data_IF_959668913892
#
_entry.id   IF_959668913892
#
_cell.length_a   1.000
_cell.length_b   1.000
_cell.length_c   1.000
_cell.angle_alpha   90.00
_cell.angle_beta   90.00
_cell.angle_gamma   90.00
#
_symmetry.space_group_name_H-M   'P 1'
#
loop_
_entity.id
_entity.type
_entity.pdbx_description
1 polymer ?
#
# COMPACT_ATOMS: atom_id res chain seq x y z
N UNK A 1 -3.65 3.67 -1.19
CA UNK A 1 -3.90 2.44 -0.28
C UNK A 1 -3.44 2.67 1.36
N UNK A 2 -4.48 2.43 1.86
CA UNK A 2 -4.38 2.91 3.28
C UNK A 2 -5.40 2.03 4.15
N UNK A 3 -5.12 1.41 5.62
CA UNK A 3 -5.65 0.72 6.60
C UNK A 3 -6.47 1.99 7.78
N UNK A 4 -7.92 2.48 7.35
CA UNK A 4 -8.59 3.17 8.30
C UNK A 4 -9.23 2.21 9.25
N UNK A 5 -8.80 1.27 9.35
CA UNK A 5 -9.55 0.42 10.56
C UNK A 5 -11.09 0.32 11.01
N UNK A 6 -11.84 0.73 10.51
CA UNK A 6 -13.08 1.47 10.05
C UNK A 6 -14.21 0.75 9.52
N UNK A 7 -14.82 -0.51 9.41
CA UNK A 7 -15.81 -0.30 11.14
C UNK A 7 -14.60 -1.36 11.62
N UNK A 8 -14.72 -1.40 13.25
CA UNK A 8 -14.41 -2.55 13.80
C UNK A 8 -12.96 -2.08 14.90
N UNK A 9 -12.27 -1.43 14.58
CA UNK A 9 -10.83 -1.69 14.91
C UNK A 9 -10.44 0.24 15.42
N UNK A 10 -11.13 0.50 15.64
CA UNK A 10 -11.54 2.26 15.59
C UNK A 10 -10.58 2.56 16.63
N UNK A 11 -10.51 1.93 17.67
CA UNK A 11 -8.73 1.84 18.66
C UNK A 11 -7.76 2.51 18.06
N UNK A 12 -7.17 1.69 17.19
CA UNK A 12 -6.58 1.75 16.02
C UNK A 12 -6.55 3.06 15.00
N UNK A 13 -7.44 3.45 14.36
CA UNK A 13 -7.46 4.57 14.02
C UNK A 13 -9.22 4.46 13.27
N UNK A 14 -9.69 5.22 12.54
CA UNK A 14 -11.15 5.49 12.11
C UNK A 14 -10.72 7.04 10.65
N UNK A 15 -11.95 6.63 10.16
CA UNK A 15 -12.07 7.16 8.95
C UNK A 15 -12.06 8.77 9.22
N UNK A 16 -12.02 9.31 10.41
CA UNK A 16 -11.95 10.44 10.89
C UNK A 16 -10.26 10.98 10.38
N UNK A 17 -9.81 10.26 11.74
CA UNK A 17 -8.56 10.60 11.84
C UNK A 17 -7.38 10.05 10.77
N UNK A 18 -7.77 8.91 10.33
CA UNK A 18 -6.99 8.42 9.65
C UNK A 18 -7.33 9.54 7.89
N UNK A 19 -8.63 10.38 7.83
CA UNK A 19 -8.54 11.58 7.07
C UNK A 19 -7.64 12.44 7.08
N UNK A 20 -7.57 13.38 8.54
CA UNK A 20 -6.74 13.97 8.86
C UNK A 20 -5.34 13.77 8.65
N UNK A 21 -5.36 12.24 8.98
CA UNK A 21 -3.49 12.27 8.87
C UNK A 21 -3.01 12.11 6.95
N UNK A 22 -3.93 11.72 6.27
CA UNK A 22 -4.26 12.21 4.82
C UNK A 22 -3.97 13.53 4.60
N UNK A 23 -4.86 14.17 4.81
CA UNK A 23 -4.68 15.66 4.65
C UNK A 23 -3.46 16.36 5.05
N UNK A 24 -2.64 16.22 6.44
CA UNK A 24 -1.51 16.36 6.76
C UNK A 24 -0.60 15.92 6.04
N UNK A 25 -0.85 14.86 5.20
CA UNK A 25 0.89 13.79 4.17
C UNK A 25 -0.22 14.71 3.08
N UNK A 26 -0.86 15.70 2.42
CA UNK A 26 -0.94 16.49 1.45
C UNK A 26 -1.86 15.28 0.61
N UNK A 27 -2.39 14.71 0.70
CA UNK A 27 -3.41 13.63 -0.10
C UNK A 27 -4.58 13.96 -0.03
N UNK A 28 -5.40 14.06 -0.93
CA UNK A 28 -6.52 14.95 -1.05
C UNK A 28 -7.58 13.83 -1.69
N UNK A 29 -7.32 12.75 -1.86
CA UNK A 29 -7.72 11.46 -2.26
C UNK A 29 -6.95 9.94 -1.59
N UNK A 30 -7.91 8.91 -0.78
CA UNK A 30 -6.95 8.03 -0.22
C UNK A 30 -8.11 6.75 -0.68
N UNK A 31 -7.64 5.40 -1.04
CA UNK A 31 -8.42 4.33 -0.97
C UNK A 31 -7.87 3.21 -0.01
N UNK A 32 -9.12 2.76 0.96
CA UNK A 32 -9.55 1.96 2.26
C UNK A 32 -8.85 0.73 1.73
N UNK A 33 -8.36 -0.11 2.31
CA UNK A 33 -8.26 -1.33 1.73
C UNK A 33 -9.49 -2.31 2.77
N UNK A 34 -10.12 -3.26 2.12
CA UNK A 34 -11.25 -4.15 2.66
C UNK A 34 -10.84 -4.69 4.22
N UNK A 35 -10.01 -5.09 4.86
CA UNK A 35 -9.46 -5.67 6.00
C UNK A 35 -9.88 -4.84 7.24
N UNK A 36 -11.04 -4.76 7.08
CA UNK A 36 -11.65 -4.26 8.35
C UNK A 36 -12.26 -5.53 9.22
N UNK A 37 -13.70 -4.94 10.81
CA UNK A 37 -14.14 -5.64 11.41
C UNK A 37 -16.02 -5.60 11.65
N UNK A 38 -16.84 -5.72 10.80
CA UNK A 38 -16.50 -6.69 9.38
C UNK A 38 -15.87 -6.16 8.37
N UNK A 39 -15.14 -7.49 7.93
CA UNK A 39 -14.75 -7.29 6.46
C UNK A 39 -15.90 -6.53 5.15
N UNK A 40 -15.46 -5.84 4.45
CA UNK A 40 -16.30 -4.81 3.33
C UNK A 40 -16.19 -5.95 2.14
N UNK A 41 -17.24 -7.06 2.37
CA UNK A 41 -17.90 -7.87 1.63
C UNK A 41 -18.75 -7.98 1.49
N UNK A 42 -19.88 -7.13 1.73
CA UNK A 42 -20.86 -6.78 1.91
C UNK A 42 -21.71 -5.56 1.05
N UNK A 43 -22.50 -5.35 0.52
CA UNK A 43 -23.23 -4.09 -0.06
C UNK A 43 -22.86 -3.25 1.00
N UNK A 44 -23.89 -3.65 2.47
CA UNK A 44 -24.43 -2.88 3.62
C UNK A 44 -22.93 -2.36 4.23
N UNK A 45 -22.05 -3.61 4.39
CA UNK A 45 -20.50 -2.93 4.62
C UNK A 45 -19.91 -1.62 4.09
N UNK A 46 -19.96 -2.43 3.10
CA UNK A 46 -19.30 -0.80 1.93
C UNK A 46 -20.21 0.32 2.32
N UNK A 47 -21.54 0.46 2.11
CA UNK A 47 -22.76 1.66 2.19
C UNK A 47 -21.72 2.03 3.66
N UNK A 48 -21.75 1.58 4.80
CA UNK A 48 -21.63 1.91 6.13
C UNK A 48 -20.31 2.82 5.83
N UNK A 49 -19.61 2.23 5.55
CA UNK A 49 -17.53 2.62 5.24
C UNK A 49 -17.82 4.32 3.75
N UNK A 50 -18.19 3.94 3.31
CA UNK A 50 -18.91 5.34 1.95
C UNK A 50 -19.62 6.12 2.98
N UNK A 51 -20.49 5.92 3.28
CA UNK A 51 -21.19 7.10 4.08
C UNK A 51 -20.28 7.82 5.48
N UNK A 52 -19.63 7.06 6.31
CA UNK A 52 -18.72 7.29 7.04
C UNK A 52 -17.67 9.09 6.58
N UNK A 53 -17.45 8.41 5.39
CA UNK A 53 -16.26 8.61 4.55
C UNK A 53 -16.82 10.48 3.63
N UNK A 54 -18.15 10.28 3.23
CA UNK A 54 -18.42 11.44 2.97
C UNK A 54 -18.51 12.31 3.92
N UNK A 55 -18.39 12.35 5.06
CA UNK A 55 -18.12 13.49 5.81
C UNK A 55 -17.10 13.89 5.73
N UNK A 56 -15.95 13.53 5.53
CA UNK A 56 -14.68 13.99 5.50
C UNK A 56 -14.51 14.70 4.99
N UNK A 57 -13.43 15.82 5.24
CA UNK A 57 -12.97 16.59 4.12
C UNK A 57 -11.81 16.01 3.00
N UNK A 58 -11.41 15.09 2.24
CA UNK A 58 -10.87 14.51 1.59
C UNK A 58 -11.79 13.45 1.34
N UNK A 59 -11.09 12.82 -0.02
CA UNK A 59 -12.21 11.88 -0.56
C UNK A 59 -11.91 11.03 -0.44
N UNK A 60 -12.71 10.05 0.81
CA UNK A 60 -12.27 8.54 1.03
C UNK A 60 -12.96 7.49 0.00
N UNK A 61 -12.37 6.71 -1.07
CA UNK A 61 -12.78 5.81 -1.53
C UNK A 61 -12.83 4.18 -0.97
N UNK A 62 -13.06 3.09 -1.00
CA UNK A 62 -12.84 1.58 -0.51
C UNK A 62 -12.58 0.42 -1.87
N UNK A 63 -11.92 0.10 -1.83
CA UNK A 63 -12.41 -1.78 -2.35
C UNK A 63 -13.03 -2.30 -1.42
N UNK A 64 -13.40 -3.38 -2.31
CA UNK A 64 -14.59 -4.61 -1.44
C UNK A 64 -12.98 -5.82 -1.37
N UNK A 65 -13.53 -6.73 -0.74
CA UNK A 65 -12.85 -7.98 -0.55
C UNK A 65 -13.23 -8.94 -2.25
N UNK A 66 -12.51 -9.64 -2.53
CA UNK A 66 -12.38 -10.44 -3.36
C UNK A 66 -13.11 -11.53 -2.99
N UNK A 67 -12.54 -12.31 -2.12
CA UNK A 67 -13.46 -13.52 -1.31
C UNK A 67 -14.16 -13.00 0.01
N UNK A 68 -15.67 -13.85 0.47
CA UNK A 68 -15.95 -13.68 1.21
C UNK A 68 -15.28 -13.75 2.40
N UNK A 69 -15.18 -12.14 3.70
CA UNK A 69 -14.44 -12.70 4.87
C UNK A 69 -12.74 -13.77 4.79
N UNK A 70 -12.42 -12.94 3.17
CA UNK A 70 -11.10 -13.44 3.23
C UNK A 70 -10.73 -14.94 3.57
N UNK A 71 -11.78 -15.91 2.98
CA UNK A 71 -11.94 -17.28 3.05
C UNK A 71 -10.97 -17.66 2.14
N UNK A 72 -10.55 -16.99 0.73
CA UNK A 72 -9.86 -17.76 -0.46
C UNK A 72 -10.50 -18.74 -1.10
N UNK A 73 -11.73 -18.58 -1.04
CA UNK A 73 -12.95 -19.55 -1.48
C UNK A 73 -14.00 -18.96 -2.61
N UNK A 74 -14.62 -17.93 -1.67
CA UNK A 74 -15.98 -18.10 -2.60
C UNK A 74 -15.80 -16.58 -2.60
N UNK A 75 -16.09 -16.40 -4.00
CA UNK A 75 -15.57 -14.76 -4.62
C UNK A 75 -17.47 -13.92 -4.34
N UNK A 76 -16.93 -12.78 -3.72
CA UNK A 76 -18.01 -12.01 -3.44
C UNK A 76 -18.69 -11.70 -4.86
N UNK A 77 -19.96 -10.91 -4.49
CA UNK A 77 -20.78 -9.94 -5.42
C UNK A 77 -19.79 -9.00 -6.36
N UNK A 78 -19.07 -8.92 -7.09
CA UNK A 78 -18.70 -8.11 -8.02
C UNK A 78 -19.43 -6.80 -8.54
N UNK A 79 -20.51 -7.28 -8.86
CA UNK A 79 -21.58 -6.61 -9.93
C UNK A 79 -22.18 -5.55 -8.95
N UNK A 80 -22.40 -6.14 -7.79
CA UNK A 80 -24.07 -5.66 -6.43
C UNK A 80 -22.82 -4.47 -5.58
N UNK A 81 -21.47 -4.76 -5.05
CA UNK A 81 -19.79 -3.78 -4.96
C UNK A 81 -19.56 -2.86 -5.58
N UNK A 82 -19.61 -3.12 -6.92
CA UNK A 82 -19.35 -1.64 -7.60
C UNK A 82 -20.49 -0.86 -8.00
N UNK A 83 -21.66 -1.73 -7.83
CA UNK A 83 -22.96 -0.56 -7.79
C UNK A 83 -23.16 0.34 -7.03
N UNK A 84 -22.57 -0.37 -5.92
CA UNK A 84 -22.43 0.34 -4.34
C UNK A 84 -21.59 1.26 -3.86
N UNK A 85 -20.07 1.22 -4.97
CA UNK A 85 -19.35 2.07 -5.37
C UNK A 85 -17.71 1.81 -4.69
N UNK A 86 -17.77 0.46 -4.80
CA UNK A 86 -16.43 -0.17 -5.20
C UNK A 86 -15.54 0.39 -6.14
N UNK A 87 -14.20 0.72 -5.53
CA UNK A 87 -13.38 1.04 -7.07
C UNK A 87 -12.31 0.19 -7.27
N UNK A 88 -12.56 -1.17 -6.59
CA UNK A 88 -11.74 -2.60 -6.76
C UNK A 88 -12.22 -3.34 -6.11
N UNK A 89 -11.09 -4.35 -5.99
CA UNK A 89 -11.52 -5.56 -5.04
C UNK A 89 -9.92 -6.04 -4.96
N UNK A 90 -9.75 -6.05 -3.29
CA UNK A 90 -8.12 -6.59 -2.83
C UNK A 90 -8.58 -7.40 -1.27
N UNK A 91 -8.00 -8.41 -1.11
CA UNK A 91 -7.81 -9.15 0.28
C UNK A 91 -6.46 -9.32 0.84
N UNK A 92 -6.20 -7.99 0.48
CA UNK A 92 -5.02 -7.04 1.04
C UNK A 92 -4.26 -8.16 2.75
N UNK A 93 -3.27 -8.11 2.93
CA UNK A 93 -2.74 -8.81 4.17
C UNK A 93 -3.18 -9.98 3.98
N UNK A 94 -4.35 -10.39 3.38
CA UNK A 94 -4.47 -12.43 3.27
C UNK A 94 -4.05 -12.42 1.78
N UNK A 95 -2.97 -13.47 1.55
CA UNK A 95 -2.86 -13.75 0.65
C UNK A 95 -3.48 -15.08 0.09
N UNK A 96 -3.67 -14.74 -1.55
CA UNK A 96 -4.92 -15.59 -2.24
C UNK A 96 -3.81 -16.64 -2.59
N UNK A 97 -3.92 -18.05 -1.99
CA UNK A 97 -3.39 -19.18 -2.18
C UNK A 97 -3.36 -19.97 -3.50
N UNK A 98 -4.59 -20.09 -3.85
CA UNK A 98 -5.39 -21.24 -4.43
C UNK A 98 -5.01 -20.66 -6.10
N UNK A 99 -4.64 -20.81 -6.50
CA UNK A 99 -4.45 -20.65 -7.80
C UNK A 99 -5.12 -20.62 -9.66
N UNK A 100 -6.45 -21.51 -9.00
CA UNK A 100 -7.66 -21.64 -9.83
C UNK A 100 -8.90 -20.71 -8.96
N UNK A 101 -8.85 -21.18 -7.90
CA UNK A 101 -9.86 -19.76 -7.69
C UNK A 101 -8.99 -17.58 -7.58
N UNK A 102 -7.64 -17.32 -7.73
CA UNK A 102 -7.16 -16.51 -8.49
C UNK A 102 -7.72 -15.97 -10.04
N UNK A 103 -7.30 -17.64 -10.75
CA UNK A 103 -7.83 -17.36 -12.11
C UNK A 103 -9.25 -17.05 -12.27
N UNK A 104 -10.27 -17.73 -11.16
CA UNK A 104 -11.78 -17.12 -11.40
C UNK A 104 -12.08 -15.73 -11.32
N UNK A 105 -11.50 -15.75 -9.89
CA UNK A 105 -11.64 -13.87 -9.44
C UNK A 105 -11.16 -12.81 -10.33
N UNK A 106 -9.79 -13.29 -11.31
CA UNK A 106 -9.38 -12.30 -12.52
C UNK A 106 -10.52 -12.67 -13.84
N UNK A 107 -10.87 -13.52 -14.33
CA UNK A 107 -12.11 -13.76 -15.46
C UNK A 107 -13.37 -13.15 -14.39
N UNK A 108 -13.73 -12.62 -13.10
CA UNK A 108 -15.02 -11.94 -13.08
C UNK A 108 -13.97 -10.94 -13.26
N UNK A 109 -13.05 -10.63 -13.17
CA UNK A 109 -13.02 -9.33 -13.01
C UNK A 109 -12.92 -8.47 -14.39
N UNK A 110 -12.59 -9.11 -15.31
CA UNK A 110 -12.56 -8.95 -16.98
C UNK A 110 -13.91 -8.76 -16.90
N UNK A 111 -14.77 -9.80 -16.49
CA UNK A 111 -16.46 -9.84 -17.41
C UNK A 111 -16.71 -8.24 -16.63
N UNK A 112 -16.41 -7.66 -15.61
CA UNK A 112 -16.86 -6.36 -14.69
C UNK A 112 -16.16 -5.46 -15.20
N UNK A 113 -14.85 -5.34 -15.94
CA UNK A 113 -13.87 -4.04 -16.28
C UNK A 113 -13.46 -3.42 -14.87
N UNK A 114 -12.86 -4.45 -13.95
CA UNK A 114 -12.75 -4.16 -12.45
C UNK A 114 -11.38 -4.59 -12.38
N UNK A 115 -10.76 -4.12 -11.35
CA UNK A 115 -9.25 -4.55 -10.76
C UNK A 115 -9.28 -4.76 -9.95
N UNK A 116 -8.14 -6.26 -9.88
CA UNK A 116 -7.52 -6.66 -8.65
C UNK A 116 -6.83 -6.24 -7.74
N UNK A 117 -6.56 -6.01 -6.81
CA UNK A 117 -5.16 -5.39 -6.12
C UNK A 117 -4.91 -6.70 -5.04
N UNK A 118 -3.75 -7.16 -5.72
CA UNK A 118 -3.22 -8.74 -4.94
C UNK A 118 -1.60 -8.53 -3.79
N UNK A 119 -1.76 -8.98 -2.54
CA UNK A 119 -0.57 -8.86 -1.14
C UNK A 119 -0.13 -10.25 -1.90
N UNK A 120 0.95 -10.33 -2.46
CA UNK A 120 1.83 -11.02 -3.09
C UNK A 120 2.88 -11.89 -1.46
N UNK A 121 2.26 -12.54 -1.04
CA UNK A 121 3.12 -13.66 0.25
C UNK A 121 2.59 -14.71 0.23
N UNK A 122 3.57 -15.64 0.03
CA UNK A 122 3.20 -17.14 0.43
C UNK A 122 3.52 -17.65 1.44
N UNK A 123 2.40 -17.51 2.41
CA UNK A 123 2.49 -18.16 3.79
C UNK A 123 3.39 -19.21 3.78
N UNK A 124 3.34 -20.20 3.00
CA UNK A 124 3.83 -21.58 3.27
C UNK A 124 5.55 -21.74 3.07
N UNK A 125 6.06 -20.08 2.63
CA UNK A 125 7.85 -20.23 2.62
C UNK A 125 7.73 -19.15 3.63
N UNK A 126 6.79 -18.48 4.42
CA UNK A 126 7.14 -17.64 5.77
C UNK A 126 7.45 -18.57 6.69
N UNK A 127 8.40 -17.72 7.37
CA UNK A 127 8.39 -17.70 8.88
C UNK A 127 7.43 -16.79 9.80
N UNK A 128 8.06 -15.89 10.39
CA UNK A 128 7.67 -14.93 11.40
C UNK A 128 7.54 -13.54 10.13
N UNK A 129 6.35 -13.57 9.87
CA UNK A 129 6.04 -12.63 9.07
C UNK A 129 6.15 -11.11 9.50
N UNK A 130 6.66 -9.79 8.16
CA UNK A 130 6.92 -9.07 8.47
C UNK A 130 8.62 -8.77 9.38
N UNK A 131 9.84 -9.86 8.87
CA UNK A 131 10.91 -9.72 9.04
C UNK A 131 11.26 -10.43 7.82
N UNK A 132 12.72 -9.67 7.13
CA UNK A 132 13.02 -10.69 6.33
C UNK A 132 13.88 -11.29 6.70
N UNK A 133 13.83 -12.85 5.73
CA UNK A 133 14.76 -14.09 5.94
C UNK A 133 16.59 -13.74 5.95
N UNK A 134 16.91 -13.72 7.02
CA UNK A 134 18.21 -13.28 6.69
C UNK A 134 19.02 -13.15 8.52
N UNK A 135 20.34 -12.32 7.84
CA UNK A 135 20.78 -11.99 9.30
C UNK A 135 20.36 -11.20 10.36
N UNK A 136 19.80 -10.29 10.05
CA UNK A 136 18.63 -9.97 10.66
C UNK A 136 17.54 -10.73 11.52
N UNK A 137 16.57 -11.49 10.84
CA UNK A 137 16.17 -12.62 11.66
C UNK A 137 16.66 -13.41 12.45
N UNK A 138 17.80 -13.39 12.04
CA UNK A 138 18.63 -14.58 12.77
C UNK A 138 19.51 -14.09 14.44
N UNK A 139 19.57 -12.37 14.10
CA UNK A 139 19.70 -12.06 15.43
C UNK A 139 18.59 -11.77 16.18
N UNK A 140 16.95 -11.61 15.79
CA UNK A 140 15.99 -11.85 16.75
C UNK A 140 15.97 -13.29 16.71
N UNK A 141 16.26 -14.14 16.27
CA UNK A 141 16.40 -15.50 17.15
C UNK A 141 15.04 -16.15 15.89
N UNK A 142 14.73 -16.08 14.97
CA UNK A 142 13.12 -16.15 14.41
C UNK A 142 13.94 -16.69 13.03
N UNK A 143 13.49 -17.39 12.26
CA UNK A 143 13.29 -17.55 10.48
C UNK A 143 12.07 -16.24 10.25
N UNK A 144 12.54 -15.66 9.43
CA UNK A 144 11.95 -14.44 8.73
C UNK A 144 11.31 -14.78 7.21
N UNK A 145 10.65 -13.88 6.51
CA UNK A 145 9.96 -14.37 5.22
C UNK A 145 11.18 -13.52 4.13
N UNK A 146 11.42 -14.71 3.50
CA UNK A 146 12.62 -14.68 2.13
C UNK A 146 11.76 -13.87 1.17
N UNK A 147 12.55 -13.58 -0.03
CA UNK A 147 11.74 -12.79 -1.01
C UNK A 147 11.18 -13.93 -2.03
N UNK A 148 11.82 -14.97 -1.90
CA UNK A 148 11.44 -16.12 -3.10
C UNK A 148 9.35 -16.11 -2.66
N UNK A 149 9.02 -16.21 -1.09
CA UNK A 149 7.60 -15.98 -1.01
C UNK A 149 6.70 -14.97 -1.74
N UNK A 150 7.38 -13.46 -1.73
CA UNK A 150 6.77 -12.41 -2.48
C UNK A 150 7.15 -13.03 -4.06
N UNK A 151 8.21 -13.49 -4.97
CA UNK A 151 8.41 -13.01 -6.18
C UNK A 151 7.84 -14.53 -6.73
N UNK A 152 7.59 -15.24 -6.07
CA UNK A 152 6.61 -16.88 -6.60
C UNK A 152 5.30 -16.44 -6.88
N UNK A 153 5.03 -15.44 -6.09
CA UNK A 153 3.66 -15.60 -6.30
C UNK A 153 3.31 -14.03 -7.16
N UNK A 154 3.80 -13.08 -7.05
CA UNK A 154 3.92 -12.23 -8.54
C UNK A 154 4.17 -12.66 -9.30
N UNK A 155 4.89 -14.24 -9.98
CA UNK A 155 5.40 -15.15 -11.13
C UNK A 155 4.35 -15.52 -11.50
N UNK A 156 3.48 -16.23 -10.41
CA UNK A 156 2.16 -16.95 -10.92
C UNK A 156 0.78 -16.25 -11.33
N UNK A 157 1.00 -14.79 -10.44
CA UNK A 157 -0.14 -14.24 -10.62
C UNK A 157 -0.08 -13.41 -12.11
N UNK A 158 1.41 -12.56 -12.55
CA UNK A 158 1.29 -12.05 -13.66
C UNK A 158 1.22 -13.21 -14.61
N UNK A 159 1.44 -14.53 -14.85
CA UNK A 159 1.40 -15.37 -15.98
C UNK A 159 -0.21 -15.71 -16.05
N UNK A 160 -1.19 -15.83 -14.37
CA UNK A 160 -2.91 -15.98 -15.12
C UNK A 160 -3.42 -14.03 -15.87
N UNK A 161 -2.58 -13.20 -14.93
CA UNK A 161 -2.99 -12.04 -15.84
C UNK A 161 -3.28 -11.54 -17.01
N UNK A 162 -1.91 -12.23 -17.65
CA UNK A 162 -1.58 -12.58 -19.34
C UNK A 162 -2.20 -13.73 -19.71
N UNK A 163 -3.29 -14.66 -19.03
CA UNK A 163 -4.26 -15.72 -19.71
C UNK A 163 -5.34 -15.09 -19.67
N UNK A 164 -5.80 -14.45 -18.94
CA UNK A 164 -7.47 -14.17 -18.47
C UNK A 164 -7.41 -12.55 -19.20
N UNK A 165 -5.89 -11.72 -19.54
CA UNK A 165 -6.37 -10.63 -20.12
C UNK A 165 -6.87 -9.55 -18.16
N UNK A 166 -7.09 -10.03 -17.28
CA UNK A 166 -7.75 -9.18 -16.32
C UNK A 166 -6.19 -8.04 -15.98
N UNK A 167 -6.86 -7.37 -15.46
CA UNK A 167 -6.08 -5.99 -14.76
C UNK A 167 -6.01 -5.81 -13.46
N UNK A 168 -4.81 -6.33 -13.06
CA UNK A 168 -4.28 -6.59 -11.59
C UNK A 168 -3.07 -5.78 -11.46
N UNK A 169 -3.21 -5.25 -10.21
CA UNK A 169 -2.39 -3.77 -9.24
C UNK A 169 -1.48 -5.16 -8.02
N UNK A 170 -0.11 -5.35 -8.34
CA UNK A 170 0.63 -5.60 -7.61
C UNK A 170 0.72 -5.35 -6.12
N UNK A 171 0.59 -4.86 -4.91
CA UNK A 171 1.04 -4.56 -3.92
C UNK A 171 1.61 -4.43 -2.90
N UNK A 172 2.23 -3.02 -3.18
CA UNK A 172 3.57 -2.83 -1.97
C UNK A 172 4.73 -4.06 -1.63
N UNK A 173 5.35 -4.11 -3.39
CA UNK A 173 6.58 -4.72 -3.68
C UNK A 173 7.77 -4.46 -2.75
N UNK A 174 8.26 -5.31 -2.22
CA UNK A 174 9.56 -5.41 -1.33
C UNK A 174 10.91 -6.03 -2.13
N UNK A 175 10.62 -6.97 -2.66
CA UNK A 175 12.09 -7.87 -3.17
C UNK A 175 12.32 -7.30 -4.43
N UNK A 176 13.41 -7.48 -4.88
CA UNK A 176 14.11 -7.03 -6.47
C UNK A 176 13.65 -7.75 -7.27
N UNK A 177 13.04 -9.29 -6.86
CA UNK A 177 13.06 -10.24 -7.61
C UNK A 177 12.08 -10.20 -8.73
N UNK A 178 11.04 -9.35 -7.78
CA UNK A 178 9.40 -9.46 -8.06
C UNK A 178 9.60 -7.93 -9.15
N UNK A 179 10.00 -7.10 -8.96
CA UNK A 179 10.33 -6.00 -10.11
C UNK A 179 10.78 -6.79 -11.19
N UNK A 180 11.99 -7.65 -11.07
CA UNK A 180 12.44 -8.15 -12.59
C UNK A 180 11.25 -9.29 -13.03
N UNK A 181 10.35 -9.83 -12.84
CA UNK A 181 9.23 -10.37 -12.74
C UNK A 181 8.14 -9.98 -13.05
N UNK A 182 7.97 -8.37 -12.65
CA UNK A 182 6.63 -7.60 -13.01
C UNK A 182 7.23 -7.24 -14.62
N UNK A 183 8.06 -6.41 -14.81
CA UNK A 183 9.40 -5.81 -16.10
C UNK A 183 9.09 -6.97 -17.36
N UNK A 184 9.56 -8.62 -16.85
CA UNK A 184 9.08 -9.36 -17.62
C UNK A 184 7.67 -10.44 -18.08
N UNK A 185 6.90 -9.58 -17.46
CA UNK A 185 5.43 -9.54 -17.91
C UNK A 185 4.31 -8.32 -18.32
N UNK A 186 4.93 -7.51 -18.10
CA UNK A 186 4.61 -6.55 -19.11
C UNK A 186 5.37 -6.62 -20.08
N UNK A 187 6.36 -6.67 -20.65
CA UNK A 187 7.14 -7.05 -21.76
C UNK A 187 6.06 -8.33 -22.49
N UNK A 188 5.40 -8.99 -21.97
CA UNK A 188 4.82 -9.92 -22.58
C UNK A 188 3.59 -10.14 -22.71
N UNK A 189 2.72 -8.82 -22.42
CA UNK A 189 1.81 -7.99 -22.61
C UNK A 189 0.77 -7.87 -21.44
N UNK A 190 1.23 -8.64 -20.67
CA UNK A 190 0.24 -8.44 -19.04
C UNK A 190 -0.46 -7.42 -18.88
N UNK A 191 -1.53 -7.30 -18.79
CA UNK A 191 -2.02 -5.98 -18.27
C UNK A 191 -2.36 -6.16 -16.35
N UNK A 192 -0.70 -5.65 -16.63
CA UNK A 192 -0.59 -5.27 -14.51
C UNK A 192 0.52 -4.21 -14.26
N UNK A 193 -0.13 -3.80 -13.32
CA UNK A 193 0.64 -2.43 -12.70
C UNK A 193 1.34 -2.87 -11.29
N UNK A 194 2.30 -2.08 -10.83
CA UNK A 194 2.99 -2.83 -9.51
C UNK A 194 3.00 -1.08 -8.33
N UNK A 195 2.92 -1.61 -7.02
CA UNK A 195 3.12 0.05 -6.16
C UNK A 195 4.33 -0.81 -5.34
N UNK A 196 5.07 0.29 -4.68
CA UNK A 196 5.77 0.26 -4.25
C UNK A 196 5.34 1.29 -2.53
N UNK A 197 5.98 1.20 -1.36
CA UNK A 197 6.14 2.29 -0.39
C UNK A 197 7.46 3.06 0.04
N UNK A 198 6.67 4.00 -0.35
CA UNK A 198 8.03 4.75 0.50
C UNK A 198 8.87 4.10 1.88
N UNK A 199 8.30 3.65 2.82
CA UNK A 199 9.35 2.87 3.50
C UNK A 199 10.51 1.61 2.78
N UNK A 200 9.25 0.88 1.95
CA UNK A 200 10.76 0.05 1.49
C UNK A 200 11.73 0.64 0.32
N UNK A 201 11.89 1.78 -0.43
CA UNK A 201 12.63 1.95 -0.28
C UNK A 201 13.74 3.02 0.42
N UNK A 202 13.35 3.59 1.26
CA UNK A 202 13.67 4.49 2.31
C UNK A 202 15.04 3.77 3.10
N UNK A 203 14.54 2.62 3.92
CA UNK A 203 15.44 1.66 4.78
C UNK A 203 15.47 0.57 4.65
N UNK A 204 16.63 -0.23 5.32
CA UNK A 204 16.78 -1.76 4.77
C UNK A 204 16.15 -2.20 6.28
N UNK A 205 16.11 -3.91 6.40
CA UNK A 205 15.95 -4.92 7.46
C UNK A 205 16.34 -4.58 8.64
N UNK A 206 17.94 -3.75 8.64
CA UNK A 206 18.82 -3.51 10.10
C UNK A 206 17.50 -2.07 10.80
N UNK A 207 16.29 -1.49 9.90
CA UNK A 207 15.66 -0.41 10.95
C UNK A 207 15.37 -1.27 12.49
N UNK A 208 14.96 -3.34 12.03
CA UNK A 208 14.18 -3.60 12.74
C UNK A 208 15.39 -3.54 14.23
N UNK A 209 16.57 -3.82 14.10
CA UNK A 209 17.73 -3.74 15.30
C UNK A 209 17.56 -2.16 16.21
N UNK A 210 17.34 -1.15 15.42
CA UNK A 210 17.36 0.18 15.76
C UNK A 210 15.52 0.53 16.57
N UNK A 211 14.74 0.10 15.90
CA UNK A 211 13.82 0.80 15.90
C UNK A 211 12.47 -0.78 16.12
N UNK A 212 13.05 -1.48 16.08
CA UNK A 212 12.55 -3.01 17.06
C UNK A 212 10.71 -2.89 15.98
N UNK A 213 9.35 -3.29 16.75
CA UNK A 213 8.36 -3.66 16.22
C UNK A 213 8.00 -2.27 15.47
N UNK A 214 8.34 -0.69 15.67
CA UNK A 214 7.75 0.19 14.94
C UNK A 214 8.73 0.30 13.51
N UNK A 215 9.72 -1.07 13.13
CA UNK A 215 10.04 -1.12 11.66
C UNK A 215 9.64 -2.42 11.19
N UNK A 216 9.04 -3.40 11.53
CA UNK A 216 8.47 -4.73 11.68
C UNK A 216 6.87 -4.34 10.81
N UNK A 217 6.93 -4.73 9.03
CA UNK A 217 5.91 -4.29 8.20
C UNK A 217 6.02 -5.73 7.40
N UNK A 218 4.65 -5.43 6.76
CA UNK A 218 4.75 -6.45 5.55
C UNK A 218 3.60 -6.36 4.23
N UNK A 219 4.48 -6.57 2.82
CA UNK A 219 6.11 -7.56 3.01
C UNK A 219 6.84 -6.77 4.07
N UNK A 220 8.05 -7.73 3.95
CA UNK A 220 9.14 -6.93 5.30
C UNK A 220 10.28 -6.28 4.56
N UNK A 221 10.95 -4.91 5.37
CA UNK A 221 12.05 -4.35 5.04
C UNK A 221 13.10 -5.16 4.40
N UNK A 222 13.80 -5.06 3.15
CA UNK A 222 14.70 -5.87 3.00
C UNK A 222 16.06 -4.75 2.87
N UNK A 223 16.85 -6.02 1.65
CA UNK A 223 18.61 -5.22 1.85
C UNK A 223 18.83 -4.06 1.06
N UNK A 224 19.96 -3.48 0.84
CA UNK A 224 19.93 -2.36 -0.09
C UNK A 224 19.84 -2.53 -1.32
N UNK A 225 19.98 -4.43 -1.80
CA UNK A 225 20.11 -4.67 -3.12
C UNK A 225 18.97 -4.88 -3.76
N UNK A 226 17.94 -5.17 -3.09
CA UNK A 226 15.90 -4.57 -3.08
C UNK A 226 15.95 -3.53 -3.06
N UNK A 227 16.36 -2.39 -2.96
CA UNK A 227 16.06 -1.16 -2.77
C UNK A 227 16.46 -0.44 -4.26
N UNK A 228 17.65 -0.80 -4.27
CA UNK A 228 18.25 -0.77 -5.39
C UNK A 228 17.46 -1.16 -6.87
N UNK A 229 16.69 -1.96 -6.61
CA UNK A 229 15.88 -2.37 -7.79
C UNK A 229 14.74 -2.01 -8.02
N UNK A 230 14.16 -1.42 -6.74
CA UNK A 230 13.00 -1.00 -6.56
C UNK A 230 13.12 0.51 -6.92
N UNK A 231 14.20 1.36 -6.91
CA UNK A 231 14.69 2.38 -7.47
C UNK A 231 14.22 2.10 -9.01
N UNK A 232 15.56 1.24 -9.31
CA UNK A 232 15.46 1.46 -10.62
C UNK A 232 14.25 0.89 -11.56
N UNK A 233 12.89 0.38 -10.86
CA UNK A 233 11.85 0.09 -11.04
C UNK A 233 10.59 1.49 -10.90
N UNK A 234 10.56 2.01 -10.49
CA UNK A 234 10.13 3.54 -10.17
C UNK A 234 11.23 4.29 -11.82
N UNK A 235 12.29 4.09 -12.29
CA UNK A 235 12.59 4.83 -12.75
C UNK A 235 12.34 4.52 -14.55
N UNK A 236 12.34 3.02 -14.78
CA UNK A 236 11.92 2.87 -15.96
C UNK A 236 10.74 2.13 -15.98
N UNK A 237 9.66 2.57 -15.44
CA UNK A 237 8.24 2.32 -15.49
C UNK A 237 7.47 1.05 -15.43
N UNK A 238 8.70 0.08 -14.51
CA UNK A 238 8.36 -1.09 -14.69
C UNK A 238 7.04 -0.97 -12.83
N UNK A 239 7.30 -0.36 -12.29
CA UNK A 239 6.89 0.02 -10.63
C UNK A 239 6.07 1.44 -11.04
N UNK A 240 4.38 1.48 -11.10
CA UNK A 240 3.51 2.24 -11.29
C UNK A 240 3.45 3.78 -10.60
N UNK A 241 3.29 3.08 -9.85
CA UNK A 241 2.50 3.87 -8.16
C UNK A 241 3.23 3.53 -7.18
N UNK A 242 3.32 5.34 -6.15
CA UNK A 242 3.89 5.07 -4.54
C UNK A 242 2.93 5.01 -3.89
N UNK A 243 2.49 4.03 -2.99
CA UNK A 243 1.61 3.94 -2.23
C UNK A 243 2.14 3.95 -0.67
N UNK A 244 1.17 3.98 0.41
CA UNK A 244 1.58 4.68 1.65
C UNK A 244 1.51 2.90 2.58
N UNK A 245 0.73 2.65 2.29
CA UNK A 245 0.20 1.17 2.86
C UNK A 245 0.13 1.86 4.44
N UNK A 246 -0.56 3.09 4.63
CA UNK A 246 -0.61 3.36 6.16
C UNK A 246 -1.26 2.52 6.95
N UNK A 247 -0.71 1.66 7.91
CA UNK A 247 -1.25 0.46 8.62
C UNK A 247 -1.15 0.94 10.12
N UNK A 248 -1.79 2.00 10.86
CA UNK A 248 -1.89 2.45 12.06
C UNK A 248 -2.04 1.27 12.95
N UNK A 249 -1.08 1.51 14.22
CA UNK A 249 -1.09 0.21 15.63
C UNK A 249 -1.02 0.85 16.73
N UNK A 250 -1.61 0.70 17.52
CA UNK A 250 -1.44 1.74 18.72
C UNK A 250 -0.15 1.40 19.68
N UNK A 251 0.39 1.91 20.35
CA UNK A 251 1.65 1.37 20.65
C UNK A 251 1.83 0.56 22.19
N UNK A 252 0.51 -0.33 22.71
CA UNK A 252 0.56 -1.37 23.46
C UNK A 252 0.65 -2.48 22.83
N UNK A 253 0.09 -2.46 20.97
CA UNK A 253 0.36 -2.97 20.07
C UNK A 253 1.57 -3.72 19.50
N UNK A 254 2.24 -2.65 19.55
CA UNK A 254 3.71 -2.96 18.93
C UNK A 254 4.50 -2.77 20.49
N UNK A 255 4.38 -2.19 21.15
CA UNK A 255 5.07 -2.38 22.56
C UNK A 255 4.80 -3.85 23.21
N UNK A 256 5.25 -5.16 21.94
CA UNK A 256 5.05 -6.54 22.14
C UNK A 256 6.51 -7.35 21.88
N UNK A 257 7.23 -8.33 22.23
CA UNK A 257 7.97 -9.41 21.48
C UNK A 257 7.68 -9.07 19.41
N UNK A 258 9.18 -9.32 19.07
CA UNK A 258 8.76 -9.28 18.08
C UNK A 258 7.82 -10.12 17.35
N UNK A 259 7.95 -11.05 17.66
CA UNK A 259 7.12 -12.60 17.08
C UNK A 259 5.36 -12.32 17.11
N UNK A 260 4.81 -11.27 18.11
CA UNK A 260 3.66 -10.97 18.62
C UNK A 260 2.98 -9.56 18.01
N UNK A 261 4.00 -8.75 18.01
CA UNK A 261 3.09 -7.82 17.37
C UNK A 261 3.00 -7.73 16.53
N UNK A 262 1.91 -6.72 15.88
CA UNK A 262 1.51 -6.47 14.48
C UNK A 262 2.91 -5.78 13.60
N UNK A 263 2.43 -6.30 12.40
CA UNK A 263 2.90 -5.63 10.96
C UNK A 263 2.43 -4.27 10.63
N UNK A 264 2.98 -3.70 10.49
CA UNK A 264 2.60 -1.96 9.73
C UNK A 264 3.05 -0.77 10.20
N UNK A 265 3.12 0.40 9.93
CA UNK A 265 3.50 1.32 10.04
C UNK A 265 2.85 2.58 9.44
N UNK A 266 2.22 3.75 10.36
CA UNK A 266 1.75 4.53 9.36
C UNK A 266 2.65 5.37 8.68
N UNK A 267 2.27 5.96 7.38
CA UNK A 267 2.86 5.97 6.27
C UNK A 267 1.95 7.77 5.57
N UNK A 268 1.10 7.78 6.03
CA UNK A 268 0.51 9.10 5.42
C UNK A 268 1.19 10.28 5.03
N UNK A 269 1.50 10.75 6.65
CA UNK A 269 2.48 12.14 6.67
C UNK A 269 3.80 12.27 6.62
N UNK A 270 4.41 11.08 6.33
CA UNK A 270 5.97 10.93 5.63
C UNK A 270 5.90 10.39 4.47
N UNK A 271 5.05 10.44 3.76
CA UNK A 271 5.30 9.38 2.35
C UNK A 271 5.96 10.62 1.44
N UNK A 272 5.55 11.94 1.31
CA UNK A 272 5.90 12.53 0.15
C UNK A 272 7.42 13.40 0.75
N UNK A 273 7.86 13.32 1.79
CA UNK A 273 8.84 13.88 2.06
C UNK A 273 9.95 12.91 2.43
N UNK A 274 9.69 11.35 2.20
CA UNK A 274 10.66 10.03 2.18
C UNK A 274 10.82 10.14 0.91
N UNK A 275 9.90 10.80 -0.20
CA UNK A 275 9.94 10.38 -1.91
C UNK A 275 10.90 11.26 -2.17
N UNK A 276 10.56 12.86 -1.23
CA UNK A 276 11.76 14.02 -1.68
C UNK A 276 13.11 13.60 -1.31
N UNK A 277 13.18 13.11 0.08
CA UNK A 277 14.39 12.85 0.43
C UNK A 277 15.32 11.43 -0.25
N UNK A 278 14.81 10.83 -0.31
CA UNK A 278 15.21 9.22 -0.89
C UNK A 278 15.09 9.15 -2.08
N UNK A 279 14.27 9.89 -3.03
CA UNK A 279 14.58 9.75 -4.55
C UNK A 279 14.62 10.91 -5.62
N UNK A 280 14.44 12.05 -4.69
CA UNK A 280 14.67 13.31 -5.63
C UNK A 280 15.67 14.11 -5.30
N UNK A 281 16.20 13.79 -3.93
CA UNK A 281 17.29 14.74 -3.64
C UNK A 281 18.45 13.85 -4.03
N UNK A 282 18.59 12.43 -4.01
CA UNK A 282 19.41 11.93 -4.70
C UNK A 282 19.93 11.87 -6.51
N UNK A 283 18.65 12.09 -7.30
CA UNK A 283 18.60 12.57 -8.66
C UNK A 283 17.78 11.57 -8.72
N UNK A 284 17.55 10.64 -8.04
CA UNK A 284 16.49 8.96 -9.12
C UNK A 284 15.73 9.73 -9.60
N UNK A 285 14.61 10.38 -9.40
CA UNK A 285 13.47 10.68 -9.87
C UNK A 285 13.52 12.73 -10.18
N UNK A 286 12.71 12.66 -10.85
CA UNK A 286 12.43 14.47 -10.44
C UNK A 286 11.52 14.71 -10.00
N UNK A 287 11.08 16.06 -9.46
CA UNK A 287 9.63 15.96 -8.50
C UNK A 287 8.45 15.54 -9.51
N UNK A 288 8.45 15.88 -10.52
CA UNK A 288 7.03 15.61 -11.44
C UNK A 288 7.30 14.17 -11.61
N UNK A 289 8.09 13.53 -11.87
CA UNK A 289 7.97 11.78 -12.16
C UNK A 289 7.63 11.23 -10.39
N UNK A 290 8.14 11.69 -9.54
CA UNK A 290 8.01 11.16 -8.22
C UNK A 290 6.05 11.47 -8.22
N UNK A 291 5.66 12.78 -7.95
CA UNK A 291 4.43 13.01 -8.02
C UNK A 291 3.53 12.52 -9.18
N UNK A 292 3.62 12.20 -10.30
CA UNK A 292 3.22 11.40 -11.09
C UNK A 292 2.73 9.75 -10.34
N UNK A 293 3.46 9.22 -9.98
CA UNK A 293 3.38 8.08 -9.39
C UNK A 293 2.74 8.35 -7.93
N UNK A 294 2.08 9.52 -7.40
CA UNK A 294 1.56 9.34 -6.41
C UNK A 294 0.31 9.97 -6.61
N UNK A 295 0.30 10.60 -7.47
CA UNK A 295 -0.93 11.44 -8.59
C UNK A 295 -1.99 10.65 -9.12
N UNK A 296 -1.42 10.68 -10.73
CA UNK A 296 -2.01 10.48 -11.65
C UNK A 296 -2.23 9.03 -12.28
N UNK A 297 -1.08 8.45 -11.51
CA UNK A 297 -0.51 6.98 -12.01
C UNK A 297 -2.13 5.94 -11.24
N UNK A 298 -1.74 6.37 -9.81
CA UNK A 298 -2.87 5.11 -8.64
C UNK A 298 -4.43 5.67 -9.58
N UNK A 299 -4.36 6.98 -9.69
CA UNK A 299 -5.49 7.44 -9.98
C UNK A 299 -6.31 6.83 -11.53
N UNK A 300 -5.63 6.65 -12.66
CA UNK A 300 -5.26 5.36 -13.67
C UNK A 300 -5.50 4.36 -13.27
N UNK A 301 -4.84 3.67 -12.78
CA UNK A 301 -4.92 2.60 -12.05
C UNK A 301 -6.12 1.96 -11.65
N UNK A 302 -6.90 2.93 -10.40
CA UNK A 302 -8.09 2.23 -10.15
C UNK A 302 -9.26 2.91 -10.61
N UNK A 303 -9.06 4.00 -12.02
CA UNK A 303 -10.20 4.49 -12.91
C UNK A 303 -11.24 5.21 -11.57
N UNK A 304 -10.53 6.27 -10.77
CA UNK A 304 -10.71 7.39 -10.28
C UNK A 304 -10.24 8.78 -10.69
N UNK A 305 -11.83 9.37 -10.83
CA UNK A 305 -11.49 10.79 -11.34
C UNK A 305 -11.08 11.62 -10.15
N UNK A 306 -9.60 11.41 -10.53
CA UNK A 306 -8.54 12.49 -9.97
C UNK A 306 -7.45 12.81 -10.09
N UNK A 307 -6.26 12.99 -9.57
CA UNK A 307 -4.58 12.82 -10.08
C UNK A 307 -4.54 13.82 -10.97
N UNK A 308 -5.51 14.99 -11.16
CA UNK A 308 -4.75 16.15 -12.46
C UNK A 308 -5.18 17.52 -12.04
N UNK A 309 -4.94 18.51 -12.68
CA UNK A 309 -5.18 19.80 -12.69
C UNK A 309 -5.70 20.71 -14.16
N UNK A 310 -7.21 20.79 -14.26
CA UNK A 310 -7.88 21.03 -15.22
C UNK A 310 -8.67 22.18 -14.94
N UNK A 311 -9.17 23.03 -15.93
CA UNK A 311 -10.01 24.49 -15.78
C UNK A 311 -11.27 23.82 -15.56
N UNK A 312 -12.17 24.11 -14.91
CA UNK A 312 -13.29 23.77 -14.37
C UNK A 312 -13.01 22.03 -13.41
N UNK A 313 -11.98 21.70 -13.26
CA UNK A 313 -11.89 20.76 -12.54
C UNK A 313 -11.91 21.07 -11.15
N UNK A 314 -11.71 19.39 -10.13
CA UNK A 314 -11.67 19.33 -9.29
C UNK A 314 -10.72 20.71 -8.66
N UNK A 315 -10.72 21.30 -7.38
CA UNK A 315 -9.92 21.61 -6.73
C UNK A 315 -8.74 20.54 -5.45
N UNK A 316 -8.59 20.07 -5.95
CA UNK A 316 -8.14 18.57 -4.72
C UNK A 316 -6.43 19.36 -5.51
N UNK A 317 -5.90 19.84 -4.52
CA UNK A 317 -4.65 20.77 -4.51
C UNK A 317 -3.93 20.26 -3.20
N UNK A 318 -2.02 20.40 -3.30
CA UNK A 318 -1.19 20.01 -2.41
C UNK A 318 -0.21 20.97 -2.51
N UNK A 319 -0.42 22.46 -1.61
CA UNK A 319 0.69 23.57 -1.94
C UNK A 319 1.95 22.54 -0.99
N UNK A 320 3.54 23.02 -1.38
CA UNK A 320 4.71 22.41 -0.11
C UNK A 320 5.46 23.21 -0.73
N UNK A 321 6.53 23.10 0.06
CA UNK A 321 7.65 23.35 -0.13
C UNK A 321 8.86 22.49 -0.44
N UNK A 322 9.58 22.59 -1.40
CA UNK A 322 10.61 21.07 -1.43
C UNK A 322 12.33 21.71 -0.61
N UNK A 323 12.21 22.60 -0.16
CA UNK A 323 13.70 23.06 0.16
C UNK A 323 14.04 22.94 1.38
N UNK A 324 13.04 23.08 2.39
CA UNK A 324 12.60 22.81 3.60
C UNK A 324 12.93 21.74 4.20
N UNK A 325 13.48 21.17 5.22
CA UNK A 325 13.82 20.19 6.10
C UNK A 325 13.20 20.41 7.22
N UNK A 326 12.33 19.50 7.60
CA UNK A 326 11.89 19.30 9.07
C UNK A 326 12.23 18.05 9.93
N UNK A 327 12.79 17.72 10.65
CA UNK A 327 11.85 16.86 12.10
C UNK A 327 10.70 16.19 11.97
N UNK A 328 10.86 14.74 11.63
CA UNK A 328 9.66 14.10 11.97
C UNK A 328 9.26 13.93 13.45
N UNK A 329 8.24 14.61 14.03
CA UNK A 329 7.96 14.53 15.82
C UNK A 329 6.85 12.89 15.90
N UNK A 330 6.80 13.08 16.58
CA UNK A 330 5.30 11.89 16.98
C UNK A 330 3.89 12.72 17.46
N UNK A 331 3.94 13.94 16.86
CA UNK A 331 3.13 14.31 16.59
C UNK A 331 2.23 14.21 15.35
N UNK A 332 1.51 13.03 15.58
CA UNK A 332 0.72 12.59 14.32
C UNK A 332 -0.87 13.28 14.10
N UNK A 333 -1.23 13.50 13.06
CA UNK A 333 -2.75 13.45 13.37
C UNK A 333 -3.46 12.44 13.29
N UNK A 334 -3.06 11.11 12.40
CA UNK A 334 -3.24 9.70 12.87
C UNK A 334 -3.51 9.59 14.04
N UNK A 335 -4.12 8.55 14.96
CA UNK A 335 -4.15 8.10 16.52
C UNK A 335 -3.37 7.44 16.22
N UNK A 336 -2.18 7.17 15.75
CA UNK A 336 -1.38 5.62 16.05
C UNK A 336 0.21 6.70 15.67
N UNK A 337 1.30 6.66 15.96
CA UNK A 337 2.68 7.29 16.09
C UNK A 337 3.49 5.97 15.43
N UNK A 338 3.33 4.87 15.33
CA UNK A 338 4.12 3.77 15.23
C UNK A 338 4.68 3.81 13.50
N UNK A 339 6.00 4.82 13.80
CA UNK A 339 6.64 5.09 12.57
C UNK A 339 8.30 4.56 13.38
N UNK A 340 8.82 4.56 12.23
CA UNK A 340 10.54 3.87 12.52
C UNK A 340 11.36 5.78 12.20
N UNK A 341 10.90 6.34 11.70
CA UNK A 341 10.73 7.80 11.59
C UNK A 341 10.89 9.32 12.31
N UNK A 342 10.45 8.51 13.51
CA UNK A 342 10.59 9.58 14.72
C UNK A 342 12.15 9.80 14.57
N UNK A 343 11.99 11.48 14.57
CA UNK A 343 13.48 11.51 14.26
C UNK A 343 14.42 12.45 13.73
N UNK A 344 13.90 11.89 12.10
CA UNK A 344 14.95 11.68 11.01
C UNK A 344 14.50 13.10 10.60
N UNK A 345 15.61 13.99 9.82
CA UNK A 345 15.09 15.03 8.65
C UNK A 345 15.14 15.05 7.68
N UNK A 346 13.53 14.90 7.50
CA UNK A 346 13.41 14.99 6.11
C UNK A 346 12.77 15.93 5.21
N UNK A 347 13.57 16.20 3.92
CA UNK A 347 13.15 17.59 2.59
C UNK A 347 11.80 17.61 2.60
N UNK A 348 11.06 18.77 2.41
CA UNK A 348 9.83 18.86 1.78
C UNK A 348 8.67 19.04 3.34
N UNK A 349 7.83 19.90 3.22
CA UNK A 349 7.06 20.44 4.09
C UNK A 349 5.76 20.77 3.09
N UNK A 350 4.47 20.16 3.65
CA UNK A 350 2.70 20.77 3.41
C UNK A 350 2.43 21.50 3.97
N UNK A 351 2.10 22.67 3.36
CA UNK A 351 1.87 23.76 3.62
C UNK A 351 -0.20 24.16 3.66
N UNK A 352 -0.42 23.35 2.96
CA UNK A 352 -1.96 23.48 2.68
C UNK A 352 -2.07 22.03 1.52
N UNK A 353 -3.55 21.55 2.08
CA UNK A 353 -4.56 20.44 1.43
C UNK A 353 -5.53 20.89 1.18
N UNK A 354 -6.14 21.48 0.17
CA UNK A 354 -7.70 21.45 -0.66
C UNK A 354 -8.13 21.01 -1.26
N UNK A 355 -9.05 20.49 -1.16
CA UNK A 355 -10.09 19.43 -1.54
C UNK A 355 -11.21 20.73 -1.67
#
# INVERSE_FOLDING_TARGET
>A
HVHFREPGQTHKEDIHTGSLAAARGGFTTVVMMANTNPTVSTVETLTEVLSSASRENIHVKSVATITDKFDGQTLTDFEALLKAGAVGFSDDGIPFTDAGQVRKAMQKAVDFDTILALHEEDPQLTGVLGINDGAVAHQCGVTGAPTVSEYSMVARDAMLALDTKARVHFQHLSAGESVDVVRFAKAMGARITAEVTPQHFSITEDAILTHGTNAKLNPPLRRTSDIEKLIIGLQDGTIDVIATDHAPHTHAEKDQEITKAPSGMTGLETSLSLGLTHLVAPGHLSVMALLEKMTSNPAQVLGVDAGYLAENGPADLMIFDTDVTREVTDDFASKASNSPFVGDQLQGVIAYTIC
#
